data_IF_462250759610
#
_entry.id   IF_462250759610
#
_cell.length_a   1.000
_cell.length_b   1.000
_cell.length_c   1.000
_cell.angle_alpha   90.00
_cell.angle_beta   90.00
_cell.angle_gamma   90.00
#
_symmetry.space_group_name_H-M   'P 1'
#
loop_
_entity.id
_entity.type
_entity.pdbx_description
1 polymer ?
#
# COMPACT_ATOMS: atom_id res chain seq x y z
N UNK A 1 18.50 -16.24 2.63
CA UNK A 1 18.04 -14.96 3.57
C UNK A 1 17.02 -16.07 3.75
N UNK A 2 17.03 -15.80 5.31
CA UNK A 2 15.41 -16.72 5.64
C UNK A 2 14.24 -15.77 5.43
N UNK A 3 13.69 -15.93 4.56
CA UNK A 3 12.17 -15.39 4.54
C UNK A 3 11.29 -15.22 6.20
N UNK A 4 10.64 -13.76 5.89
CA UNK A 4 9.60 -13.93 7.63
C UNK A 4 8.39 -15.13 6.67
N UNK A 5 8.37 -15.55 7.82
CA UNK A 5 6.88 -16.41 7.43
C UNK A 5 5.56 -15.69 7.09
N UNK A 6 5.03 -16.07 6.33
CA UNK A 6 3.57 -15.48 5.99
C UNK A 6 2.66 -14.99 6.98
N UNK A 7 2.90 -16.29 8.53
CA UNK A 7 2.15 -16.19 9.61
C UNK A 7 2.58 -15.05 10.32
N UNK A 8 3.68 -14.31 10.28
CA UNK A 8 4.00 -13.25 10.99
C UNK A 8 3.27 -11.99 10.37
N UNK A 9 3.07 -12.26 8.82
CA UNK A 9 2.45 -11.01 8.70
C UNK A 9 1.38 -10.59 8.48
N UNK A 10 0.17 -12.49 8.30
CA UNK A 10 -0.98 -12.47 9.11
C UNK A 10 -0.79 -11.89 10.47
N UNK A 11 -0.05 -12.26 11.56
CA UNK A 11 -0.45 -11.51 13.37
C UNK A 11 -0.15 -10.09 12.96
N UNK A 12 0.45 -9.73 12.46
CA UNK A 12 1.10 -8.09 11.83
C UNK A 12 -0.58 -7.31 12.01
N UNK A 13 -1.20 -7.76 10.50
CA UNK A 13 -1.96 -7.59 9.97
C UNK A 13 -3.09 -7.36 10.96
N UNK A 14 -3.65 -8.57 11.78
CA UNK A 14 -4.36 -8.95 12.94
C UNK A 14 -4.33 -7.78 14.13
N UNK A 15 -2.97 -7.32 14.25
CA UNK A 15 -2.61 -6.69 15.32
C UNK A 15 -2.93 -4.72 15.04
N UNK A 16 -2.40 -4.83 13.69
CA UNK A 16 -3.00 -3.59 13.25
C UNK A 16 -4.85 -3.36 12.93
N UNK A 17 -5.46 -4.34 12.71
CA UNK A 17 -6.66 -3.88 12.98
C UNK A 17 -7.55 -3.85 14.45
N UNK A 18 -6.82 -4.74 15.30
CA UNK A 18 -7.38 -4.47 16.83
C UNK A 18 -6.86 -3.15 16.98
N UNK A 19 -5.58 -2.84 16.89
CA UNK A 19 -5.93 -1.25 16.65
C UNK A 19 -6.10 -0.23 16.47
N UNK A 20 -6.60 -0.01 14.89
CA UNK A 20 -7.45 0.72 14.37
C UNK A 20 -8.78 0.65 14.81
N UNK A 21 -9.44 -0.26 15.35
CA UNK A 21 -10.78 -0.77 16.01
C UNK A 21 -10.52 0.14 17.10
N UNK A 22 -9.74 0.00 17.82
CA UNK A 22 -9.86 1.13 19.45
C UNK A 22 -9.48 2.34 18.81
N UNK A 23 -8.75 2.44 17.86
CA UNK A 23 -8.47 4.14 18.17
C UNK A 23 -9.86 4.42 17.09
N UNK A 24 -10.50 4.04 16.37
CA UNK A 24 -11.87 4.87 15.28
C UNK A 24 -11.25 4.84 14.22
N UNK A 25 -10.26 4.05 13.89
CA UNK A 25 -10.06 4.17 12.63
C UNK A 25 -10.46 3.36 11.06
N UNK A 26 -10.44 3.58 9.80
CA UNK A 26 -10.97 3.37 9.24
C UNK A 26 -9.92 2.04 8.48
N UNK A 27 -8.51 2.70 8.02
CA UNK A 27 -7.67 2.05 7.68
C UNK A 27 -5.96 2.92 8.30
N UNK A 28 -5.43 1.85 8.21
CA UNK A 28 -3.79 2.55 8.47
C UNK A 28 -3.16 2.70 6.95
N UNK A 29 -2.47 3.61 6.92
CA UNK A 29 -1.93 3.87 5.10
C UNK A 29 0.03 4.11 5.87
N UNK A 30 0.20 3.11 5.08
CA UNK A 30 2.11 2.98 5.90
C UNK A 30 3.16 3.60 4.12
N UNK A 31 3.80 4.68 4.07
CA UNK A 31 4.97 5.07 3.01
C UNK A 31 5.93 4.78 3.05
N UNK A 32 6.35 4.39 5.06
CA UNK A 32 7.76 4.48 5.36
C UNK A 32 8.51 2.88 5.01
N UNK A 33 9.61 2.95 4.21
CA UNK A 33 10.00 2.03 3.46
C UNK A 33 10.42 0.45 4.64
N UNK A 34 10.71 0.84 5.73
CA UNK A 34 10.73 0.11 6.77
C UNK A 34 9.54 -0.61 7.32
N UNK A 35 8.57 0.35 7.48
CA UNK A 35 7.14 -0.19 7.94
C UNK A 35 6.40 -1.13 6.87
N UNK A 36 6.59 -0.31 5.40
CA UNK A 36 6.08 -1.38 4.14
C UNK A 36 6.42 -2.58 4.00
N UNK A 37 8.02 -3.04 4.53
CA UNK A 37 7.98 -4.36 4.52
C UNK A 37 7.65 -5.13 5.72
N UNK A 38 7.79 -4.26 6.70
CA UNK A 38 6.91 -5.41 7.88
C UNK A 38 5.57 -5.38 7.86
N UNK A 39 5.23 -4.92 6.80
CA UNK A 39 3.61 -5.46 6.69
C UNK A 39 3.18 -5.94 5.47
N UNK A 40 3.77 -6.11 4.65
CA UNK A 40 3.65 -6.18 2.80
C UNK A 40 4.99 -7.48 3.10
N UNK A 41 5.81 -7.46 3.28
CA UNK A 41 7.08 -8.39 2.92
C UNK A 41 7.77 -8.29 1.64
N UNK A 42 7.04 -6.79 1.15
CA UNK A 42 8.36 -6.20 0.50
C UNK A 42 8.88 -5.17 0.30
N UNK A 43 10.05 -5.32 0.00
CA UNK A 43 11.45 -4.34 -0.50
C UNK A 43 11.41 -3.45 -1.00
N UNK A 44 11.13 -1.95 -0.61
CA UNK A 44 11.34 -0.97 -1.53
C UNK A 44 12.02 -0.85 -2.12
N UNK A 45 12.13 -0.94 -3.99
CA UNK A 45 13.19 -0.66 -4.31
C UNK A 45 13.30 0.85 -5.12
N UNK A 46 12.68 1.97 -4.72
CA UNK A 46 12.20 2.87 -4.69
C UNK A 46 12.63 4.30 -3.60
N UNK A 47 12.54 5.43 -3.78
CA UNK A 47 12.63 6.09 -3.07
C UNK A 47 11.24 6.78 -2.54
N UNK A 48 10.45 7.09 -1.29
CA UNK A 48 9.02 7.03 -1.89
C UNK A 48 8.57 8.53 -2.19
N UNK A 49 9.45 9.56 -1.48
CA UNK A 49 9.63 10.78 -1.52
C UNK A 49 9.42 11.42 -3.39
N UNK A 50 9.72 10.40 -4.17
CA UNK A 50 10.20 10.47 -5.70
C UNK A 50 9.42 9.29 -6.26
N UNK A 51 8.28 8.47 -5.64
CA UNK A 51 7.91 7.26 -5.78
C UNK A 51 6.56 7.19 -4.83
N UNK A 52 5.83 8.08 -5.28
CA UNK A 52 5.13 7.23 -3.81
C UNK A 52 4.25 5.79 -3.77
N UNK A 53 4.29 5.68 -2.80
CA UNK A 53 3.73 3.81 -2.85
C UNK A 53 2.60 3.88 -1.44
N UNK A 54 1.89 2.89 -1.37
CA UNK A 54 1.04 3.06 -0.11
C UNK A 54 1.42 1.32 0.38
N UNK A 55 1.39 0.88 1.26
CA UNK A 55 0.35 -0.44 1.77
C UNK A 55 -0.57 0.22 2.78
N UNK A 56 -1.99 -0.21 2.52
CA UNK A 56 -3.36 0.11 3.23
C UNK A 56 -3.36 -1.73 3.87
N UNK A 57 -3.72 -1.12 5.20
CA UNK A 57 -4.12 -2.56 6.11
C UNK A 57 -5.90 -1.75 6.41
N UNK A 58 -6.77 -2.19 5.41
CA UNK A 58 -8.15 -1.82 6.34
C UNK A 58 -8.66 -2.67 7.76
N UNK A 59 -9.21 -1.61 8.76
CA UNK A 59 -10.15 -1.78 9.67
C UNK A 59 -10.44 -3.85 9.10
N UNK A 60 -11.28 -3.53 8.58
CA UNK A 60 -12.19 -4.55 7.54
C UNK A 60 -11.79 -4.68 6.52
N UNK A 61 -11.70 -5.98 5.81
CA UNK A 61 -11.49 -6.33 4.10
C UNK A 61 -9.95 -6.29 4.00
N UNK A 62 -9.52 -6.89 3.06
CA UNK A 62 -8.15 -7.57 2.33
C UNK A 62 -7.39 -6.36 2.45
N UNK A 63 -5.92 -6.77 2.45
CA UNK A 63 -4.66 -5.20 2.66
C UNK A 63 -4.76 -5.16 0.91
N UNK A 64 -4.02 -3.92 0.65
CA UNK A 64 -3.56 -3.67 -0.85
C UNK A 64 -2.37 -2.68 -0.61
N UNK A 65 -1.68 -2.63 -1.83
CA UNK A 65 -0.76 -1.94 -2.22
C UNK A 65 -0.83 -1.25 -3.52
N UNK A 66 -0.61 0.09 -3.34
CA UNK A 66 -0.14 0.87 -4.39
C UNK A 66 0.93 1.46 -4.77
N UNK A 67 1.36 1.14 -6.31
CA UNK A 67 2.73 1.09 -6.33
C UNK A 67 3.00 1.74 -8.17
N UNK A 68 4.35 1.89 -7.77
CA UNK A 68 5.34 2.83 -9.55
C UNK A 68 5.24 1.53 -10.31
N UNK A 69 5.58 2.09 -11.59
CA UNK A 69 5.44 1.25 -12.32
C UNK A 69 6.94 0.48 -12.65
N UNK A 70 8.04 1.36 -12.04
CA UNK A 70 9.26 0.78 -11.77
C UNK A 70 9.58 -0.71 -11.25
N UNK A 71 8.54 -0.62 -9.76
CA UNK A 71 8.67 -1.97 -8.99
C UNK A 71 8.04 -3.18 -9.89
N UNK A 72 7.24 -3.26 -10.65
CA UNK A 72 6.51 -4.29 -11.68
C UNK A 72 7.10 -5.76 -11.67
N UNK A 73 8.32 -5.73 -12.12
CA UNK A 73 9.29 -6.53 -12.49
C UNK A 73 9.50 -7.09 -10.60
N UNK A 74 9.73 -6.36 -9.92
CA UNK A 74 10.25 -7.06 -8.14
C UNK A 74 8.98 -7.44 -7.96
N UNK A 75 7.74 -6.82 -7.90
CA UNK A 75 6.69 -7.41 -7.34
C UNK A 75 6.07 -8.67 -8.22
N UNK A 76 6.58 -8.98 -9.18
CA UNK A 76 6.43 -10.37 -10.00
C UNK A 76 7.12 -11.42 -9.04
N UNK A 77 8.69 -11.25 -9.16
CA UNK A 77 9.80 -11.83 -8.61
C UNK A 77 9.20 -12.03 -6.92
N UNK A 78 8.95 -11.03 -6.12
CA UNK A 78 8.06 -11.25 -4.89
C UNK A 78 6.69 -11.99 -4.58
N UNK A 79 6.41 -12.35 -5.29
CA UNK A 79 4.76 -12.89 -5.87
C UNK A 79 4.92 -14.52 -5.67
N UNK A 80 6.27 -14.64 -7.10
CA UNK A 80 6.88 -16.14 -7.51
C UNK A 80 7.26 -16.43 -6.44
N UNK A 81 8.27 -15.84 -5.70
CA UNK A 81 9.22 -16.71 -4.29
C UNK A 81 8.01 -16.70 -2.92
N UNK A 82 7.11 -16.28 -3.59
CA UNK A 82 5.68 -16.19 -1.77
C UNK A 82 6.03 -15.56 -1.10
N UNK A 83 6.86 -14.57 -0.81
CA UNK A 83 7.09 -13.67 -0.19
C UNK A 83 6.74 -12.21 0.42
N UNK A 84 5.95 -12.03 -0.91
CA UNK A 84 4.79 -10.90 -0.79
C UNK A 84 3.68 -11.15 -0.11
N UNK A 85 3.21 -10.97 0.66
CA UNK A 85 1.88 -10.97 1.85
C UNK A 85 0.70 -10.14 1.50
N UNK A 86 0.73 -9.26 0.74
CA UNK A 86 0.08 -7.91 0.03
C UNK A 86 0.15 -8.57 -1.46
N UNK A 87 -0.61 -8.95 -2.11
CA UNK A 87 -0.85 -9.79 -3.37
C UNK A 87 -1.80 -8.61 -3.99
N UNK A 88 -2.65 -8.07 -3.70
CA UNK A 88 -3.21 -7.33 -4.19
C UNK A 88 -2.88 -5.74 -4.54
N UNK A 89 -2.34 -5.79 -5.71
CA UNK A 89 -1.37 -4.19 -5.73
C UNK A 89 -2.38 -3.58 -7.38
N UNK A 90 -2.01 -2.62 -7.62
CA UNK A 90 -2.47 -1.27 -8.02
C UNK A 90 -1.52 -0.77 -8.57
N UNK A 91 -0.93 -0.82 -9.88
CA UNK A 91 0.25 0.19 -10.47
C UNK A 91 -0.43 1.51 -11.13
N UNK A 92 0.32 2.81 -10.98
CA UNK A 92 0.23 3.51 -11.76
C UNK A 92 1.39 4.06 -12.93
N UNK A 93 1.07 4.65 -13.94
CA UNK A 93 2.11 4.66 -14.92
C UNK A 93 3.14 6.02 -14.56
N UNK A 94 4.26 5.47 -14.78
CA UNK A 94 5.30 6.76 -14.86
C UNK A 94 5.18 7.78 -16.45
N UNK A 95 4.67 6.93 -17.42
CA UNK A 95 4.80 7.32 -18.90
C UNK A 95 3.26 7.79 -19.51
N UNK A 96 3.02 8.69 -19.83
CA UNK A 96 1.29 8.84 -20.56
C UNK A 96 1.28 8.43 -21.34
N UNK A 97 -0.35 7.19 -21.48
CA UNK A 97 -0.27 6.50 -22.24
C UNK A 97 -1.53 7.35 -23.21
N UNK A 98 -1.31 7.17 -24.49
CA UNK A 98 -2.76 7.82 -25.47
C UNK A 98 -4.15 7.09 -25.33
N UNK A 99 -3.69 5.17 -25.02
CA UNK A 99 -4.91 4.69 -25.51
C UNK A 99 -4.83 4.13 -23.85
N UNK A 100 -5.51 3.26 -22.84
CA UNK A 100 -5.84 2.78 -21.58
C UNK A 100 -4.86 3.48 -20.41
N UNK A 101 -5.37 5.05 -20.21
CA UNK A 101 -5.05 6.03 -19.36
C UNK A 101 -5.64 5.02 -18.21
N UNK A 102 -4.04 5.32 -17.59
CA UNK A 102 -4.26 4.72 -16.19
C UNK A 102 -3.94 6.06 -15.72
N UNK A 103 -3.50 5.60 -13.83
CA UNK A 103 -3.77 6.57 -12.96
C UNK A 103 -1.80 7.01 -13.06
N UNK A 104 -1.82 8.20 -13.42
CA UNK A 104 -0.47 8.78 -13.00
C UNK A 104 0.58 8.99 -11.65
N UNK A 105 1.24 9.30 -11.77
CA UNK A 105 2.44 9.92 -10.26
C UNK A 105 1.45 11.15 -9.45
N UNK A 106 0.70 11.83 -10.71
CA UNK A 106 0.13 13.22 -9.53
C UNK A 106 -1.53 12.66 -8.92
N UNK A 107 -1.97 11.59 -10.16
CA UNK A 107 -3.42 11.17 -9.75
C UNK A 107 -2.86 9.91 -8.07
N UNK A 108 -2.03 9.62 -7.93
CA UNK A 108 -1.88 8.68 -6.99
C UNK A 108 -2.86 8.35 -5.59
N UNK A 109 -2.82 9.74 -5.34
CA UNK A 109 -3.94 9.89 -4.28
C UNK A 109 -5.48 9.69 -4.49
N UNK A 110 -5.78 9.95 -5.74
CA UNK A 110 -6.83 9.34 -6.26
C UNK A 110 -7.42 7.82 -6.47
N UNK A 111 -5.69 7.33 -6.57
CA UNK A 111 -5.96 6.29 -6.78
C UNK A 111 -5.94 4.70 -5.59
N UNK A 112 -5.50 5.63 -4.37
CA UNK A 112 -5.54 5.38 -3.27
C UNK A 112 -7.02 5.00 -2.96
N UNK A 113 -7.36 6.71 -2.91
CA UNK A 113 -9.12 6.98 -2.15
C UNK A 113 -10.27 5.95 -3.82
N UNK A 114 -9.65 5.34 -4.72
CA UNK A 114 -10.60 3.88 -5.68
C UNK A 114 -10.29 3.21 -5.06
N UNK A 115 -9.16 2.87 -4.09
CA UNK A 115 -8.89 1.48 -3.93
C UNK A 115 -9.76 1.47 -2.56
N UNK A 116 -9.48 2.32 -1.50
CA UNK A 116 -10.48 2.25 -0.34
C UNK A 116 -11.70 2.61 -0.59
N UNK A 117 -12.65 2.68 -1.35
CA UNK A 117 -13.91 2.90 -2.07
C UNK A 117 -14.25 1.64 -2.16
N UNK A 118 -13.29 0.96 -3.31
CA UNK A 118 -13.98 -0.59 -3.28
C UNK A 118 -14.09 -1.35 -2.38
N UNK A 119 -13.28 -1.25 -1.40
CA UNK A 119 -13.52 -1.77 -0.19
C UNK A 119 -14.50 -0.98 0.77
N UNK A 120 -15.54 0.14 0.60
CA UNK A 120 -16.49 0.19 1.18
C UNK A 120 -16.23 1.13 1.93
N UNK A 121 -14.67 1.52 1.99
CA UNK A 121 -14.35 2.94 2.72
C UNK A 121 -14.29 4.37 1.88
N UNK A 122 -15.55 5.20 1.93
CA UNK A 122 -15.87 6.25 1.11
C UNK A 122 -15.89 7.42 2.79
N UNK A 123 -16.07 6.48 3.56
CA UNK A 123 -15.72 8.17 4.89
C UNK A 123 -15.14 7.22 6.18
N UNK A 124 -14.70 8.64 6.99
CA UNK A 124 -13.87 7.82 7.92
C UNK A 124 -12.37 8.84 8.43
N UNK A 125 -12.18 8.12 9.47
CA UNK A 125 -10.83 8.69 9.40
C UNK A 125 -9.82 7.23 9.04
N UNK A 126 -8.72 8.03 8.57
CA UNK A 126 -7.17 7.19 8.45
C UNK A 126 -5.89 7.57 9.03
N UNK A 127 -5.62 6.41 9.88
CA UNK A 127 -4.38 6.57 10.47
C UNK A 127 -3.34 6.62 8.79
N UNK A 128 -1.90 7.30 9.44
CA UNK A 128 -0.95 7.39 8.17
C UNK A 128 0.22 7.38 9.11
N UNK A 129 1.55 5.90 8.75
CA UNK A 129 2.64 6.18 9.24
C UNK A 129 3.25 6.98 8.71
N UNK A 130 3.32 7.35 7.81
CA UNK A 130 4.44 7.79 6.79
C UNK A 130 4.45 9.70 7.16
N UNK A 131 5.41 9.83 6.53
CA UNK A 131 5.82 11.42 6.52
C UNK A 131 6.22 11.38 5.23
N UNK A 132 6.10 13.10 4.50
CA UNK A 132 6.28 13.63 2.80
C UNK A 132 5.22 13.67 1.96
N UNK A 133 5.70 13.36 0.89
CA UNK A 133 4.42 13.87 -0.29
C UNK A 133 3.27 12.64 -0.55
N UNK A 134 3.96 11.42 -0.48
CA UNK A 134 2.64 10.19 -0.03
C UNK A 134 1.79 10.59 0.90
N UNK A 135 2.42 10.81 1.82
CA UNK A 135 1.21 11.06 2.93
C UNK A 135 0.77 12.07 2.92
N UNK A 136 1.27 12.66 2.54
CA UNK A 136 0.23 14.19 2.46
C UNK A 136 -0.44 14.40 1.35
N UNK A 137 -0.68 13.62 -0.10
CA UNK A 137 -1.43 13.23 -0.95
C UNK A 137 -2.76 12.18 -0.64
N UNK A 138 -2.17 11.41 0.35
CA UNK A 138 -3.44 10.42 1.24
C UNK A 138 -4.17 11.35 2.14
N UNK A 139 -3.80 12.64 2.51
CA UNK A 139 -4.66 13.12 3.73
C UNK A 139 -5.16 14.05 2.84
N UNK A 140 -5.19 14.74 1.70
CA UNK A 140 -5.85 15.50 0.97
C UNK A 140 -7.24 14.93 -0.41
#
# INVERSE_FOLDING_TARGET
>A
MPFVPQTVFADRARRIREHLEHEGHAALLITTPDNFYMVSGFHLDVAPWERPVAAVIPREGEPFLVMNELSANHLLMAADRDTLFISDYEIYVEHPKIRNRKYDRNQWGQLVAQKLQARGISAGSLAVEGSGPGALLAAN
#
